data_IF_131695250535
#
_entry.id   IF_131695250535
#
_cell.length_a   1.000
_cell.length_b   1.000
_cell.length_c   1.000
_cell.angle_alpha   90.00
_cell.angle_beta   90.00
_cell.angle_gamma   90.00
#
_symmetry.space_group_name_H-M   'P 1'
#
loop_
_entity.id
_entity.type
_entity.pdbx_description
1 polymer ?
#
# COMPACT_ATOMS: atom_id res chain seq x y z
N UNK A 1 -11.18 -2.98 -11.48
CA UNK A 1 -12.55 -3.01 -10.59
C UNK A 1 -12.42 -1.33 -9.60
N UNK A 2 -13.83 -0.72 -10.38
CA UNK A 2 -13.77 0.58 -9.44
C UNK A 2 -14.90 0.35 -8.24
N UNK A 3 -13.61 0.56 -7.35
CA UNK A 3 -14.71 0.15 -5.88
C UNK A 3 -14.55 1.59 -5.61
N UNK A 4 -15.88 2.26 -4.83
CA UNK A 4 -15.91 3.47 -4.30
C UNK A 4 -15.40 3.17 -2.97
N UNK A 5 -13.94 2.58 -2.67
CA UNK A 5 -14.01 2.30 -1.78
C UNK A 5 -13.54 2.87 -0.23
N UNK A 6 -14.25 3.07 0.45
CA UNK A 6 -13.86 3.30 2.25
C UNK A 6 -12.08 2.74 2.41
N UNK A 7 -11.42 3.53 2.44
CA UNK A 7 -10.38 3.10 2.99
C UNK A 7 -10.36 2.28 3.94
N UNK A 8 -9.62 0.91 3.66
CA UNK A 8 -9.89 -0.35 4.62
C UNK A 8 -9.04 0.19 6.17
N UNK A 9 -9.04 -0.33 6.96
CA UNK A 9 -8.30 -0.21 8.49
C UNK A 9 -6.46 -0.83 8.00
N UNK A 10 -5.68 -1.15 8.68
CA UNK A 10 -4.58 -1.63 8.01
C UNK A 10 -4.49 -3.10 8.22
N UNK A 11 -5.69 -3.69 9.41
CA UNK A 11 -5.64 -5.18 9.19
C UNK A 11 -6.57 -5.71 8.22
N UNK A 12 -7.41 -4.99 8.06
CA UNK A 12 -8.35 -5.32 6.64
C UNK A 12 -7.39 -5.37 5.08
N UNK A 13 -7.11 -4.19 5.56
CA UNK A 13 -5.65 -3.96 4.05
C UNK A 13 -4.89 -5.17 3.86
N UNK A 14 -4.14 -4.81 5.15
CA UNK A 14 -3.00 -6.66 5.29
C UNK A 14 -3.73 -7.78 4.44
N UNK A 15 -4.42 -8.36 5.11
CA UNK A 15 -5.77 -9.02 4.59
C UNK A 15 -5.80 -9.18 3.16
N UNK A 16 -5.95 -7.95 2.29
CA UNK A 16 -6.34 -8.13 1.35
C UNK A 16 -5.26 -8.20 0.67
N UNK A 17 -4.70 -7.47 0.49
CA UNK A 17 -2.92 -7.77 -0.03
C UNK A 17 -2.34 -9.28 -0.18
N UNK A 18 -2.38 -9.58 1.18
CA UNK A 18 -2.07 -11.36 1.43
C UNK A 18 -2.82 -12.18 0.56
N UNK A 19 -3.85 -11.76 0.42
CA UNK A 19 -4.94 -12.41 -0.54
C UNK A 19 -4.11 -12.50 -2.24
N UNK A 20 -4.11 -11.24 -2.20
CA UNK A 20 -3.46 -11.27 -3.90
C UNK A 20 -2.44 -11.70 -3.82
N UNK A 21 -1.37 -11.67 -3.18
CA UNK A 21 0.27 -11.56 -3.33
C UNK A 21 -0.06 -13.40 -3.33
N UNK A 22 -0.70 -14.23 -2.40
CA UNK A 22 -1.28 -15.56 -2.92
C UNK A 22 -1.40 -15.71 -4.03
N UNK A 23 -2.68 -15.07 -4.90
CA UNK A 23 -2.86 -15.25 -6.12
C UNK A 23 -1.59 -14.99 -7.23
N UNK A 24 -1.11 -14.22 -6.82
CA UNK A 24 -0.43 -13.83 -7.66
C UNK A 24 0.87 -14.72 -7.53
N UNK A 25 1.28 -15.24 -6.70
CA UNK A 25 2.26 -16.24 -6.31
C UNK A 25 2.16 -17.63 -6.93
N UNK A 26 0.64 -17.98 -7.07
CA UNK A 26 0.51 -19.39 -7.45
C UNK A 26 0.16 -18.73 -9.10
N UNK A 27 0.06 -18.00 -9.96
CA UNK A 27 -0.48 -18.10 -11.01
C UNK A 27 0.87 -17.96 -11.62
N UNK A 28 1.95 -17.09 -10.92
CA UNK A 28 3.41 -17.27 -11.69
C UNK A 28 4.12 -18.76 -11.40
N UNK A 29 3.73 -19.72 -10.27
CA UNK A 29 4.68 -20.86 -10.57
C UNK A 29 3.65 -21.76 -11.83
N UNK A 30 2.46 -21.40 -11.34
CA UNK A 30 1.63 -22.50 -13.16
C UNK A 30 1.82 -22.08 -13.93
N UNK A 31 1.70 -20.93 -14.47
CA UNK A 31 1.96 -20.01 -15.58
C UNK A 31 3.61 -19.20 -15.85
N UNK A 32 5.08 -19.13 -16.19
CA UNK A 32 5.55 -18.78 -15.66
C UNK A 32 5.84 -17.95 -16.76
N UNK A 33 5.20 -17.94 -17.76
CA UNK A 33 5.39 -17.00 -19.36
C UNK A 33 4.36 -16.02 -19.17
N UNK A 34 3.51 -16.29 -18.11
CA UNK A 34 2.43 -15.21 -17.64
C UNK A 34 3.05 -13.51 -17.51
N UNK A 35 2.44 -12.81 -18.38
CA UNK A 35 2.17 -11.20 -18.26
C UNK A 35 1.43 -11.08 -17.34
N UNK A 36 1.89 -10.24 -16.00
CA UNK A 36 0.75 -9.30 -15.36
C UNK A 36 0.79 -7.97 -16.14
N UNK A 37 -0.32 -7.93 -16.65
CA UNK A 37 -0.87 -6.74 -17.78
C UNK A 37 -1.53 -5.82 -16.52
N UNK A 38 -2.43 -6.03 -15.51
CA UNK A 38 -2.96 -5.31 -14.54
C UNK A 38 -2.53 -4.70 -13.50
N UNK A 39 -1.28 -5.14 -13.38
CA UNK A 39 -0.43 -4.62 -12.00
C UNK A 39 -0.30 -3.39 -11.61
N UNK A 40 -0.34 -2.24 -12.46
CA UNK A 40 -1.14 -0.67 -12.22
C UNK A 40 -2.26 -0.78 -11.46
N UNK A 41 -3.36 -1.71 -11.46
CA UNK A 41 -4.74 -1.33 -10.71
C UNK A 41 -4.11 -1.98 -9.05
N UNK A 42 -3.42 -2.66 -8.84
CA UNK A 42 -2.60 -2.96 -7.57
C UNK A 42 -2.21 -2.05 -6.88
N UNK A 43 -1.25 -1.43 -7.62
CA UNK A 43 -0.76 -0.31 -6.94
C UNK A 43 -1.45 0.96 -6.25
N UNK A 44 -2.81 1.47 -7.28
CA UNK A 44 -3.40 2.15 -7.07
C UNK A 44 -4.56 1.62 -5.83
N UNK A 45 -4.64 0.54 -5.94
CA UNK A 45 -6.21 -0.12 -4.74
C UNK A 45 -6.06 0.55 -3.59
N UNK A 46 -7.56 1.22 -2.95
CA UNK A 46 -6.77 1.84 -1.60
C UNK A 46 -5.98 0.30 -0.47
N UNK A 47 -6.37 -0.85 -0.59
CA UNK A 47 -5.80 -1.52 0.51
C UNK A 47 -3.99 -1.59 0.15
N UNK A 48 -3.90 -1.70 -0.64
CA UNK A 48 -2.34 -1.50 -1.33
C UNK A 48 -1.51 -0.41 -0.72
N UNK A 49 -2.35 0.55 -1.21
CA UNK A 49 -1.93 2.34 -0.55
C UNK A 49 -1.94 2.35 0.74
N UNK A 50 -2.76 1.58 1.58
CA UNK A 50 -3.00 1.74 3.14
C UNK A 50 -2.05 1.12 3.34
N UNK A 51 -1.59 0.01 3.16
CA UNK A 51 -0.54 -0.91 3.44
C UNK A 51 0.83 -0.37 3.28
N UNK A 52 1.02 -0.12 1.88
CA UNK A 52 2.19 1.03 1.97
C UNK A 52 2.46 1.66 3.07
N UNK A 53 1.14 2.72 2.43
CA UNK A 53 1.73 3.68 3.91
C UNK A 53 2.10 3.68 5.14
N UNK A 54 2.12 2.38 5.91
CA UNK A 54 1.40 2.10 7.06
C UNK A 54 3.55 1.63 7.29
N UNK A 55 3.70 1.07 6.25
CA UNK A 55 5.18 0.46 6.10
C UNK A 55 6.14 1.47 6.03
N UNK A 56 5.76 2.86 5.08
CA UNK A 56 6.46 3.58 4.58
C UNK A 56 6.68 4.37 6.06
N UNK A 57 5.92 4.53 6.62
CA UNK A 57 5.59 5.81 7.75
C UNK A 57 6.28 4.81 9.40
N UNK A 58 6.48 4.14 8.98
CA UNK A 58 7.52 2.83 10.88
C UNK A 58 8.54 2.96 9.87
N UNK A 59 8.80 2.74 8.71
CA UNK A 59 10.41 1.90 8.67
C UNK A 59 11.55 2.92 9.34
N UNK A 60 12.53 2.69 9.31
CA UNK A 60 13.80 3.01 9.37
C UNK A 60 14.14 4.21 8.83
N UNK A 61 13.63 4.81 7.70
CA UNK A 61 13.77 6.08 7.28
C UNK A 61 12.53 7.28 7.49
N UNK A 62 11.73 6.52 8.37
CA UNK A 62 10.40 7.42 8.66
C UNK A 62 10.59 8.80 9.29
N UNK A 63 11.99 8.66 9.58
CA UNK A 63 12.46 9.84 10.83
C UNK A 63 13.00 10.95 9.97
N UNK A 64 13.21 10.62 8.90
CA UNK A 64 14.45 11.38 7.81
C UNK A 64 13.28 12.42 6.88
N UNK A 65 13.53 13.56 6.50
CA UNK A 65 12.75 14.36 6.07
C UNK A 65 13.16 14.39 4.56
N UNK A 66 12.68 14.28 3.46
CA UNK A 66 12.92 14.00 2.05
C UNK A 66 13.50 15.88 1.95
N UNK A 67 13.60 15.40 0.51
CA UNK A 67 13.81 17.20 -0.44
C UNK A 67 12.92 18.46 0.07
N UNK A 68 11.46 17.81 -0.33
CA UNK A 68 10.49 18.27 0.22
C UNK A 68 10.23 18.91 1.65
N UNK A 69 10.87 18.42 2.58
CA UNK A 69 11.39 18.76 4.08
C UNK A 69 10.28 18.11 4.93
N UNK A 70 9.54 17.07 4.24
CA UNK A 70 8.69 16.38 5.07
C UNK A 70 8.93 14.99 5.10
N UNK A 71 9.28 14.25 6.49
CA UNK A 71 9.32 13.31 6.93
C UNK A 71 7.81 12.09 7.52
N UNK A 72 8.25 10.97 6.92
CA UNK A 72 6.85 9.87 6.53
C UNK A 72 6.36 10.21 8.06
N UNK A 73 6.91 10.09 8.75
CA UNK A 73 6.44 10.02 10.24
C UNK A 73 5.38 11.26 10.85
N UNK A 74 5.79 12.33 10.07
CA UNK A 74 5.42 13.37 10.41
C UNK A 74 3.98 13.78 9.51
N UNK A 75 3.26 13.20 8.78
CA UNK A 75 2.36 12.56 7.88
C UNK A 75 0.89 12.15 8.51
N UNK A 76 0.11 12.77 9.62
CA UNK A 76 -0.82 11.87 9.94
C UNK A 76 -0.76 12.89 11.25
N UNK A 77 -2.02 13.46 11.60
CA UNK A 77 -2.34 14.09 12.10
C UNK A 77 -1.44 15.92 12.04
N UNK A 78 -2.42 16.38 11.21
CA UNK A 78 -2.28 17.71 10.71
C UNK A 78 -3.01 18.42 12.31
N UNK A 79 -2.02 18.70 12.68
CA UNK A 79 -2.15 20.17 13.99
C UNK A 79 -3.47 20.39 14.05
N UNK A 80 -4.28 19.74 15.24
CA UNK A 80 -5.67 20.94 15.61
C UNK A 80 -4.75 21.98 15.99
N UNK A 81 -4.23 23.20 14.93
CA UNK A 81 -3.99 24.41 15.54
C UNK A 81 -5.61 25.03 15.28
N UNK A 82 -5.40 25.69 16.73
CA UNK A 82 -6.42 26.69 17.07
C UNK A 82 -7.86 26.67 17.48
#
# INVERSE_FOLDING_TARGET
>A
MNTSALWPDPDTAELRVRRMQRKLHHWAVDESDRCFDDLYNLVYDPAFLTLAWERVRTNKGARSAGADGTAPRSVGAAEAVG
#
